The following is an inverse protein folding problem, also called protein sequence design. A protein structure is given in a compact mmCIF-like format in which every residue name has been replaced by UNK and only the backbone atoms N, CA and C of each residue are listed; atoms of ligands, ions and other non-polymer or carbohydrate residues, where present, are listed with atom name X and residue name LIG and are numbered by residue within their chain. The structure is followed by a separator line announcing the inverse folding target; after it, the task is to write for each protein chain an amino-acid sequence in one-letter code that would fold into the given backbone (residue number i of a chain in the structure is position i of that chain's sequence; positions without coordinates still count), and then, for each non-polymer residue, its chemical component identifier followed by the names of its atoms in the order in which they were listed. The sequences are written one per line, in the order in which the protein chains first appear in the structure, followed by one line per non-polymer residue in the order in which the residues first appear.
data_IF_689996154082
#
_entry.id   IF_689996154082
#
_cell.length_a   1.000
_cell.length_b   1.000
_cell.length_c   1.000
_cell.angle_alpha   90.00
_cell.angle_beta   90.00
_cell.angle_gamma   90.00
#
_symmetry.space_group_name_H-M   'P 1'
#
loop_
_entity.id
_entity.type
_entity.pdbx_description
1 polymer ?
#
# COMPACT_ATOMS: atom_id res chain seq x y z
N UNK A 1 36.18 -4.74 43.94
CA UNK A 1 34.12 -4.67 43.56
C UNK A 1 34.19 -3.19 42.86
N UNK A 2 34.73 -3.26 41.33
CA UNK A 2 34.49 -1.97 40.77
C UNK A 2 33.27 -1.69 39.58
N UNK A 3 32.13 -1.25 40.33
CA UNK A 3 31.23 -0.45 39.67
C UNK A 3 31.26 0.11 38.48
N UNK A 4 30.80 -1.00 37.07
CA UNK A 4 30.80 -0.26 35.72
C UNK A 4 29.90 0.84 35.46
N UNK A 5 29.66 1.98 35.28
CA UNK A 5 28.45 2.86 35.79
C UNK A 5 28.31 2.21 33.98
N UNK A 6 26.82 2.27 33.76
CA UNK A 6 26.23 2.06 32.28
C UNK A 6 25.98 3.22 31.38
N UNK A 7 26.62 3.80 30.58
CA UNK A 7 25.98 5.07 30.23
C UNK A 7 24.53 4.45 29.33
N UNK A 8 23.62 5.85 29.97
CA UNK A 8 22.54 5.13 29.36
C UNK A 8 22.51 6.10 28.15
N UNK A 9 21.79 4.83 26.61
CA UNK A 9 22.03 6.12 25.27
C UNK A 9 21.27 7.86 25.74
N UNK A 10 22.13 8.43 24.25
CA UNK A 10 21.09 9.82 24.52
C UNK A 10 19.66 9.66 24.09
N UNK A 11 18.86 10.69 24.72
CA UNK A 11 17.30 10.89 24.35
C UNK A 11 17.07 10.99 22.68
N UNK A 12 16.27 10.46 22.03
CA UNK A 12 16.46 10.35 20.88
C UNK A 12 15.35 11.81 20.54
N UNK A 13 15.87 12.54 19.81
CA UNK A 13 14.89 13.45 19.51
C UNK A 13 13.57 13.47 18.86
N UNK A 14 12.71 13.67 19.10
CA UNK A 14 11.36 13.66 18.65
C UNK A 14 11.00 14.21 18.36
N UNK A 15 10.57 14.75 16.47
CA UNK A 15 9.95 15.30 15.95
C UNK A 15 8.75 15.98 16.57
N UNK A 16 8.74 17.52 16.82
CA UNK A 16 7.43 18.44 17.21
C UNK A 16 6.77 18.73 16.07
N UNK A 17 5.70 18.22 16.06
CA UNK A 17 4.31 18.46 15.27
C UNK A 17 3.14 17.21 14.65
N UNK A 18 2.67 17.26 13.72
CA UNK A 18 1.35 16.61 13.66
C UNK A 18 2.52 15.29 12.67
N UNK A 19 1.82 14.11 13.20
CA UNK A 19 2.32 13.02 12.27
C UNK A 19 1.67 12.90 11.12
N UNK A 20 2.91 12.69 9.88
CA UNK A 20 2.04 12.59 8.54
C UNK A 20 2.29 10.97 7.93
N UNK A 21 1.40 10.04 7.65
CA UNK A 21 1.81 9.10 7.43
C UNK A 21 2.09 8.98 5.44
N UNK A 22 2.83 7.96 5.53
CA UNK A 22 3.48 7.43 4.10
C UNK A 22 3.15 5.56 4.00
N UNK A 23 2.68 5.30 2.89
CA UNK A 23 2.58 3.79 2.90
C UNK A 23 2.68 3.84 1.57
N UNK A 24 4.05 2.40 1.49
CA UNK A 24 4.77 1.91 0.45
C UNK A 24 4.04 0.59 -0.04
N UNK A 25 3.24 0.80 -1.42
CA UNK A 25 2.52 -0.51 -2.00
C UNK A 25 3.21 -0.69 -2.69
N UNK A 26 3.22 -2.70 -3.13
CA UNK A 26 3.64 -3.06 -4.18
C UNK A 26 3.10 -2.46 -5.45
N UNK A 27 3.81 -2.09 -6.49
CA UNK A 27 2.85 -1.82 -7.42
C UNK A 27 2.81 -2.86 -9.08
N UNK A 28 1.22 -3.20 -8.51
CA UNK A 28 0.56 -4.34 -9.60
C UNK A 28 0.64 -4.27 -11.40
N UNK A 29 1.02 -3.43 -11.44
CA UNK A 29 1.65 -3.35 -12.91
C UNK A 29 2.57 -3.65 -13.30
N UNK A 30 3.35 -4.25 -12.43
CA UNK A 30 4.83 -4.69 -12.72
C UNK A 30 4.81 -5.62 -12.83
N UNK A 31 4.86 -6.44 -13.82
CA UNK A 31 4.71 -7.86 -14.31
C UNK A 31 5.93 -8.60 -13.39
N UNK A 32 7.01 -7.65 -13.24
CA UNK A 32 8.62 -8.31 -13.26
C UNK A 32 9.06 -7.33 -11.61
N UNK A 33 8.55 -7.54 -10.88
CA UNK A 33 9.23 -6.77 -9.85
C UNK A 33 8.75 -7.58 -8.46
N UNK A 34 10.13 -7.08 -7.58
CA UNK A 34 9.91 -8.24 -6.00
C UNK A 34 8.34 -7.48 -5.54
N UNK A 35 7.83 -8.63 -4.89
CA UNK A 35 6.57 -8.62 -4.22
C UNK A 35 7.37 -8.28 -2.61
N UNK A 36 6.42 -7.60 -1.95
CA UNK A 36 6.69 -7.58 -0.95
C UNK A 36 5.37 -6.99 -0.14
N UNK A 37 5.42 -6.90 1.21
CA UNK A 37 4.38 -6.87 2.10
C UNK A 37 4.03 -5.12 2.03
N UNK A 38 3.00 -4.59 1.86
CA UNK A 38 2.90 -3.02 2.35
C UNK A 38 3.20 -2.25 3.49
N UNK A 39 4.02 -1.17 3.37
CA UNK A 39 4.26 -1.07 4.83
C UNK A 39 3.98 0.53 4.86
N UNK A 40 3.50 0.42 6.11
CA UNK A 40 2.97 1.83 6.80
C UNK A 40 3.98 2.50 7.57
N UNK A 41 4.30 3.91 7.66
CA UNK A 41 5.38 4.41 8.50
C UNK A 41 4.60 5.75 8.98
N UNK A 42 4.64 6.19 10.18
CA UNK A 42 4.49 7.92 10.42
C UNK A 42 5.23 8.67 10.50
N UNK A 43 5.90 9.76 9.78
CA UNK A 43 6.70 10.85 9.84
C UNK A 43 6.68 11.95 10.20
N UNK A 44 7.19 12.39 11.67
CA UNK A 44 7.15 13.93 12.11
C UNK A 44 8.11 14.70 10.90
N UNK A 45 7.91 16.34 10.96
CA UNK A 45 8.20 17.45 10.96
C UNK A 45 10.09 17.08 11.76
N UNK A 46 11.30 17.04 11.07
CA UNK A 46 12.42 16.78 12.36
C UNK A 46 12.94 15.06 12.69
N UNK A 47 11.59 14.62 12.28
CA UNK A 47 12.32 13.24 12.94
C UNK A 47 13.67 12.73 11.62
N UNK A 48 14.48 11.53 12.48
CA UNK A 48 15.27 11.26 11.30
C UNK A 48 14.87 10.49 10.40
N UNK A 49 15.50 10.89 9.53
CA UNK A 49 15.21 10.32 7.64
C UNK A 49 14.67 8.77 7.56
N UNK A 50 13.42 8.55 7.03
CA UNK A 50 13.20 7.40 6.98
C UNK A 50 13.83 6.75 5.49
N UNK A 51 14.55 5.37 5.95
CA UNK A 51 15.14 4.90 5.69
C UNK A 51 14.60 3.84 4.60
N UNK A 52 15.35 3.51 3.19
CA UNK A 52 14.20 2.70 2.36
C UNK A 52 15.79 1.51 2.06
N UNK A 53 15.65 0.66 2.15
CA UNK A 53 16.88 -0.45 1.10
C UNK A 53 16.74 -1.59 1.44
N UNK A 54 17.62 -2.48 1.02
CA UNK A 54 18.00 -3.99 1.51
C UNK A 54 17.96 -4.29 2.81
N UNK A 55 16.90 -5.65 3.47
CA UNK A 55 16.66 -5.91 4.29
C UNK A 55 18.40 -6.67 5.22
N UNK A 56 18.69 -5.97 6.59
CA UNK A 56 20.19 -6.77 6.76
C UNK A 56 19.55 -6.85 8.06
N UNK A 57 20.39 -8.76 8.64
CA UNK A 57 20.21 -9.11 9.77
C UNK A 57 21.08 -8.46 10.74
N UNK A 58 21.28 -6.98 10.87
CA UNK A 58 22.03 -6.34 11.96
C UNK A 58 20.78 -5.77 12.89
N UNK A 59 21.37 -6.01 14.38
CA UNK A 59 20.97 -5.60 15.60
C UNK A 59 20.61 -3.79 15.57
N UNK A 60 19.23 -3.90 15.00
CA UNK A 60 19.26 -1.43 14.57
C UNK A 60 17.60 -1.67 15.22
N UNK A 61 17.64 -0.68 15.03
CA UNK A 61 15.57 -0.42 15.14
C UNK A 61 15.24 -0.51 14.04
N UNK A 62 14.57 -1.31 13.69
CA UNK A 62 13.36 -1.49 12.12
C UNK A 62 12.47 -0.32 12.26
N UNK A 63 11.91 0.16 13.27
CA UNK A 63 10.56 1.32 13.27
C UNK A 63 11.03 2.30 12.05
N UNK A 64 12.40 2.93 12.29
CA UNK A 64 12.37 3.91 10.97
C UNK A 64 13.20 3.31 9.63
N UNK A 65 12.86 2.45 9.17
CA UNK A 65 13.56 2.04 7.99
C UNK A 65 12.39 1.27 7.10
N UNK A 66 12.25 1.11 5.86
CA UNK A 66 11.42 0.18 4.85
C UNK A 66 12.56 -0.57 4.82
N UNK A 67 12.56 -2.09 4.51
CA UNK A 67 13.27 -3.10 4.34
C UNK A 67 12.76 -3.68 3.55
N UNK A 68 13.41 -3.82 1.94
CA UNK A 68 13.15 -5.01 1.58
C UNK A 68 14.17 -6.49 1.05
N UNK A 69 13.39 -7.78 1.09
CA UNK A 69 14.45 -8.80 1.00
C UNK A 69 14.50 -9.12 -0.26
N UNK A 70 15.72 -7.85 -0.98
CA UNK A 70 15.85 -7.95 -2.56
C UNK A 70 17.20 -7.91 -2.29
N UNK A 71 18.05 -8.82 -3.06
CA UNK A 71 19.91 -8.82 -3.32
C UNK A 71 20.15 -7.92 -3.97
N UNK A 72 19.25 -7.35 -5.09
CA UNK A 72 19.51 -5.78 -5.95
C UNK A 72 19.84 -4.95 -5.50
N UNK A 73 18.71 -4.34 -4.54
CA UNK A 73 18.54 -3.50 -3.61
C UNK A 73 20.26 -2.96 -2.79
N UNK A 74 20.11 -2.10 -2.38
CA UNK A 74 21.45 -1.16 -1.67
C UNK A 74 21.37 -1.37 -0.37
N UNK A 75 21.78 -1.19 0.83
CA UNK A 75 21.27 -1.49 2.24
C UNK A 75 20.60 -0.24 2.74
N UNK A 76 21.43 1.23 2.21
CA UNK A 76 20.63 2.18 2.10
C UNK A 76 20.84 2.85 0.93
N UNK A 77 19.46 2.39 0.22
CA UNK A 77 19.39 2.64 -1.26
C UNK A 77 18.65 4.10 -1.46
N UNK A 78 17.68 4.34 -0.67
CA UNK A 78 16.98 5.70 -0.33
C UNK A 78 16.81 6.68 0.85
N UNK A 79 16.20 7.89 0.87
CA UNK A 79 16.54 8.03 2.33
C UNK A 79 14.78 8.92 1.64
N UNK A 80 13.71 9.40 2.35
CA UNK A 80 12.25 9.81 2.30
C UNK A 80 12.02 10.77 3.77
N UNK A 81 11.75 11.60 3.93
CA UNK A 81 11.00 12.45 5.02
C UNK A 81 9.94 13.84 4.61
N UNK A 82 9.53 13.97 5.52
CA UNK A 82 8.43 15.35 5.32
C UNK A 82 8.89 16.64 5.87
N UNK A 83 9.18 17.49 4.44
CA UNK A 83 9.55 18.75 5.25
C UNK A 83 8.83 20.12 4.85
N UNK A 84 8.56 21.00 5.26
CA UNK A 84 8.15 22.57 4.83
C UNK A 84 6.36 22.01 4.14
N UNK A 85 6.30 21.44 4.40
CA UNK A 85 4.41 20.49 4.16
C UNK A 85 4.45 20.06 2.45
N UNK A 86 5.67 19.48 2.61
CA UNK A 86 5.86 18.48 1.37
C UNK A 86 6.58 17.04 1.31
N UNK A 87 6.65 16.04 1.12
CA UNK A 87 7.24 14.69 0.92
C UNK A 87 8.39 14.86 0.22
N UNK A 88 9.46 14.54 0.52
CA UNK A 88 10.91 14.28 -0.49
C UNK A 88 11.25 12.84 -0.94
N UNK A 89 12.21 12.31 -1.39
CA UNK A 89 12.85 11.31 -1.86
C UNK A 89 14.46 11.92 -1.60
N UNK A 90 15.69 10.98 -1.90
CA UNK A 90 16.94 10.85 -2.15
C UNK A 90 17.11 9.61 -2.12
N UNK A 91 18.21 9.39 -3.50
CA UNK A 91 19.14 8.87 -3.31
C UNK A 91 20.31 8.90 -2.86
N UNK A 92 20.53 8.12 -2.28
CA UNK A 92 21.76 7.85 -1.17
C UNK A 92 23.23 7.01 -2.06
N UNK A 93 23.33 6.82 -3.31
CA UNK A 93 24.72 6.44 -3.83
C UNK A 93 23.86 5.30 -4.35
N UNK A 94 22.64 4.84 -4.45
CA UNK A 94 22.27 3.49 -4.70
C UNK A 94 23.28 2.95 -5.94
N UNK A 95 23.44 1.63 -6.09
CA UNK A 95 24.56 0.89 -6.90
C UNK A 95 23.91 1.14 -8.56
N UNK A 96 22.37 0.99 -8.73
CA UNK A 96 21.81 1.04 -10.22
C UNK A 96 21.23 2.27 -10.73
N UNK A 97 21.14 2.97 -9.07
CA UNK A 97 20.12 4.64 -8.82
C UNK A 97 18.97 3.68 -8.41
N UNK A 98 17.88 4.90 -8.46
CA UNK A 98 16.37 5.12 -7.77
C UNK A 98 15.70 5.78 -8.97
N UNK A 99 14.77 5.24 -9.25
CA UNK A 99 13.82 5.66 -10.46
C UNK A 99 12.06 6.67 -10.09
N UNK A 100 12.01 7.46 -10.03
CA UNK A 100 10.63 8.30 -9.62
C UNK A 100 10.04 8.76 -11.00
N UNK A 101 8.65 7.64 -10.94
CA UNK A 101 8.09 7.63 -11.89
C UNK A 101 8.42 7.06 -13.71
N UNK A 102 9.05 6.29 -13.49
CA UNK A 102 10.00 6.46 -14.58
C UNK A 102 11.86 7.02 -15.02
N UNK A 103 11.93 7.91 -14.48
CA UNK A 103 12.52 9.27 -14.77
C UNK A 103 13.78 8.51 -13.57
N UNK A 104 15.12 8.35 -13.80
CA UNK A 104 16.19 8.58 -12.70
C UNK A 104 16.30 9.34 -12.29
N UNK A 105 17.00 9.11 -10.70
CA UNK A 105 16.71 10.68 -9.76
C UNK A 105 18.54 10.83 -10.29
N UNK A 106 19.09 10.47 -10.11
CA UNK A 106 20.63 10.36 -10.70
C UNK A 106 21.38 9.02 -11.31
N UNK A 107 22.89 9.95 -11.76
CA UNK A 107 23.22 8.49 -11.75
C UNK A 107 23.86 7.50 -11.13
N UNK A 108 24.35 6.17 -11.57
CA UNK A 108 24.09 5.40 -11.02
C UNK A 108 25.33 5.64 -9.97
N UNK A 109 25.74 4.88 -8.23
CA UNK A 109 26.54 5.37 -7.63
C UNK A 109 27.24 6.53 -7.54
N UNK A 110 25.49 7.60 -7.57
CA UNK A 110 26.00 8.58 -7.18
C UNK A 110 24.26 9.74 -6.53
N UNK A 111 24.86 10.16 -5.59
CA UNK A 111 23.80 10.80 -4.49
C UNK A 111 22.51 11.96 -5.26
N UNK A 112 21.56 11.45 -5.10
CA UNK A 112 20.66 12.51 -5.89
C UNK A 112 20.27 13.92 -5.09
N UNK A 113 19.87 14.90 -5.50
CA UNK A 113 19.18 15.99 -4.89
C UNK A 113 18.34 15.42 -4.12
N UNK A 114 17.28 16.52 -3.24
CA UNK A 114 16.00 16.54 -2.84
C UNK A 114 15.05 15.77 -3.84
N UNK A 115 13.88 15.11 -4.14
CA UNK A 115 13.22 15.54 -5.07
C UNK A 115 11.67 15.34 -4.44
N UNK A 116 10.55 16.40 -4.53
CA UNK A 116 9.77 16.17 -4.24
C UNK A 116 8.74 14.67 -4.72
N UNK A 117 8.09 14.18 -3.90
CA UNK A 117 7.32 13.24 -4.14
C UNK A 117 5.53 13.22 -3.57
N UNK A 118 4.35 12.84 -4.40
CA UNK A 118 3.36 13.11 -4.30
C UNK A 118 2.09 11.70 -4.21
N UNK A 119 1.02 11.92 -4.09
CA UNK A 119 0.00 10.59 -3.45
C UNK A 119 0.47 9.91 -5.23
N UNK A 120 0.29 8.60 -5.03
CA UNK A 120 0.33 8.40 -6.21
C UNK A 120 1.90 7.77 -7.20
N UNK A 121 2.72 8.45 -6.57
CA UNK A 121 3.58 8.25 -7.43
C UNK A 121 4.51 7.06 -7.60
N UNK A 122 4.84 6.84 -8.21
CA UNK A 122 5.83 5.52 -8.33
C UNK A 122 7.13 5.37 -8.68
N UNK A 123 7.80 4.80 -7.41
CA UNK A 123 9.02 4.70 -7.26
C UNK A 123 9.70 3.55 -7.15
N UNK A 124 10.81 3.51 -8.16
CA UNK A 124 11.22 1.90 -8.49
C UNK A 124 12.76 1.77 -7.57
N UNK A 125 13.56 1.06 -7.41
CA UNK A 125 14.86 0.79 -6.56
C UNK A 125 15.08 -0.14 -7.33
N UNK A 126 16.13 0.09 -8.13
CA UNK A 126 17.58 -0.44 -8.84
C UNK A 126 16.90 -0.94 -10.21
N UNK A 127 17.69 -2.11 -10.84
CA UNK A 127 17.32 -2.75 -12.17
C UNK A 127 17.37 -3.89 -11.98
N UNK A 128 16.59 -5.00 -12.53
CA UNK A 128 16.86 -6.33 -12.95
C UNK A 128 18.23 -7.11 -13.19
N UNK A 129 18.60 -7.75 -12.33
CA UNK A 129 20.01 -8.52 -12.15
C UNK A 129 19.89 -9.38 -13.41
N UNK A 130 20.88 -9.38 -14.84
CA UNK A 130 20.85 -9.99 -15.86
C UNK A 130 21.53 -11.70 -15.19
N UNK A 131 20.77 -12.42 -14.88
CA UNK A 131 21.02 -13.62 -14.80
C UNK A 131 20.39 -14.66 -13.60
N UNK A 132 19.42 -13.46 -13.41
CA UNK A 132 18.40 -14.02 -11.44
C UNK A 132 17.32 -14.19 -12.22
N UNK A 133 16.73 -15.67 -12.47
CA UNK A 133 15.48 -15.83 -13.02
C UNK A 133 14.46 -15.45 -10.88
N UNK A 134 15.05 -15.55 -9.99
CA UNK A 134 14.17 -15.79 -9.19
C UNK A 134 13.80 -14.32 -8.20
N UNK A 135 12.94 -13.69 -7.67
CA UNK A 135 12.54 -12.87 -7.38
C UNK A 135 12.83 -11.64 -6.86
N UNK A 136 13.97 -12.49 -5.81
CA UNK A 136 14.82 -11.72 -5.66
C UNK A 136 15.88 -10.53 -6.25
N UNK A 137 16.14 -11.18 -7.54
CA UNK A 137 16.66 -10.63 -8.19
C UNK A 137 16.00 -9.93 -9.09
N UNK A 138 14.89 -9.14 -9.04
CA UNK A 138 14.34 -8.05 -9.65
C UNK A 138 14.09 -7.15 -9.18
N UNK A 139 13.96 -5.88 -9.60
CA UNK A 139 13.85 -4.15 -8.94
C UNK A 139 12.64 -4.87 -8.17
N UNK A 140 12.72 -3.38 -7.30
CA UNK A 140 11.28 -3.07 -6.30
C UNK A 140 10.93 -1.65 -6.72
N UNK A 141 9.10 -2.20 -7.05
CA UNK A 141 8.37 -1.12 -7.63
C UNK A 141 8.02 -1.07 -6.66
N UNK A 142 7.36 0.37 -6.20
CA UNK A 142 6.20 0.65 -5.50
C UNK A 142 5.39 1.96 -6.01
N UNK A 143 4.24 1.74 -5.49
CA UNK A 143 3.43 3.00 -5.45
C UNK A 143 3.63 3.89 -3.63
N UNK A 144 3.51 5.25 -3.61
CA UNK A 144 3.37 5.92 -2.79
C UNK A 144 2.25 6.23 -2.55
N UNK A 145 1.72 6.12 -1.37
CA UNK A 145 0.41 6.61 -0.77
C UNK A 145 0.68 7.62 0.22
N UNK A 146 0.26 9.22 0.31
CA UNK A 146 0.29 9.94 0.85
C UNK A 146 -0.94 10.72 1.66
N UNK A 147 -1.05 11.36 2.62
CA UNK A 147 -2.27 12.25 2.78
C UNK A 147 -3.74 10.92 2.83
N UNK A 148 -3.33 10.19 2.54
CA UNK A 148 -4.83 9.00 2.58
C UNK A 148 -4.96 8.31 4.48
N UNK A 149 -4.67 9.72 5.33
CA UNK A 149 -5.45 9.54 6.69
C UNK A 149 -6.82 9.22 6.62
N UNK A 150 -7.82 9.75 5.74
CA UNK A 150 -9.23 9.61 5.70
C UNK A 150 -9.64 8.55 5.15
N UNK A 151 -8.61 7.84 4.84
CA UNK A 151 -9.47 6.40 3.89
C UNK A 151 -9.22 5.25 4.36
N UNK A 152 -8.28 5.14 5.43
CA UNK A 152 -7.97 4.24 6.17
C UNK A 152 -9.07 3.47 7.10
N UNK A 153 -9.95 4.53 7.64
CA UNK A 153 -11.00 4.83 8.96
C UNK A 153 -12.59 4.25 7.74
N UNK A 154 -13.33 3.74 8.95
CA UNK A 154 -15.06 3.33 8.41
C UNK A 154 -15.05 5.03 7.62
N UNK A 155 -15.87 4.72 6.61
CA UNK A 155 -16.36 5.54 5.82
C UNK A 155 -17.69 5.47 5.89
N UNK A 156 -18.85 6.97 5.44
CA UNK A 156 -20.17 6.69 5.70
C UNK A 156 -20.32 5.76 3.93
N UNK A 157 -19.91 5.82 3.08
CA UNK A 157 -19.83 4.87 2.00
C UNK A 157 -19.70 3.36 2.67
N UNK A 158 -19.00 2.92 2.99
CA UNK A 158 -18.75 1.78 3.53
C UNK A 158 -19.33 0.95 4.60
N UNK A 159 -19.88 1.91 5.42
CA UNK A 159 -20.91 2.12 6.29
C UNK A 159 -22.52 1.52 5.83
N UNK A 160 -22.91 2.43 4.75
CA UNK A 160 -23.95 1.98 3.96
C UNK A 160 -24.04 0.61 3.44
N UNK A 161 -22.97 0.46 2.63
CA UNK A 161 -22.81 -1.08 1.59
C UNK A 161 -22.55 -1.70 3.05
N UNK A 162 -22.28 -2.13 3.84
CA UNK A 162 -22.29 -3.04 4.90
C UNK A 162 -23.46 -3.02 5.62
N UNK A 163 -24.37 -2.07 6.17
CA UNK A 163 -25.76 -1.82 6.16
C UNK A 163 -26.72 -3.06 5.43
N UNK A 164 -26.65 -2.63 3.66
CA UNK A 164 -27.31 -2.83 2.72
C UNK A 164 -26.89 -4.40 2.75
N UNK A 165 -25.86 -4.95 3.16
CA UNK A 165 -25.53 -6.59 2.96
C UNK A 165 -26.22 -6.75 4.75
N UNK A 166 -25.87 -6.52 4.99
CA UNK A 166 -27.07 -6.70 6.68
C UNK A 166 -28.13 -7.12 6.93
N UNK A 167 -29.21 -5.83 5.93
CA UNK A 167 -30.57 -6.15 5.94
C UNK A 167 -30.87 -7.28 4.56
N UNK A 168 -29.88 -7.49 3.30
CA UNK A 168 -30.26 -8.61 3.11
C UNK A 168 -29.88 -10.01 3.44
N UNK A 169 -28.99 -9.84 4.69
CA UNK A 169 -28.82 -11.37 5.00
C UNK A 169 -29.72 -11.64 6.40
N UNK A 170 -30.40 -10.57 6.75
CA UNK A 170 -31.55 -10.48 7.89
C UNK A 170 -32.79 -11.41 7.51
N UNK A 171 -32.76 -12.75 8.62
CA UNK A 171 -33.76 -13.08 8.31
C UNK A 171 -34.65 -12.55 8.72
N UNK A 172 -35.97 -12.62 7.72
CA UNK A 172 -37.15 -12.01 8.03
C UNK A 172 -38.05 -12.71 9.46
N UNK A 173 -37.50 -12.25 10.35
CA UNK A 173 -38.45 -12.55 11.51
C UNK A 173 -40.03 -12.17 11.55
N UNK A 174 -40.79 -12.91 11.53
CA UNK A 174 -42.78 -12.79 11.10
C UNK A 174 -43.54 -12.04 10.21
N UNK A 175 -43.63 -12.61 9.07
CA UNK A 175 -44.66 -12.26 8.17
C UNK A 175 -45.88 -12.44 8.85
N UNK A 176 -46.24 -11.61 9.83
CA UNK A 176 -48.15 -11.58 9.54
C UNK A 176 -48.56 -10.73 9.16
N UNK A 177 -49.43 -10.43 8.14
CA UNK A 177 -50.26 -9.51 7.60
C UNK A 177 -49.95 -9.51 5.86
N UNK A 178 -50.04 -10.00 5.21
CA UNK A 178 -50.46 -9.19 3.78
C UNK A 178 -50.17 -7.56 3.76
N UNK A 179 -49.06 -7.35 3.51
CA UNK A 179 -48.32 -6.45 2.36
C UNK A 179 -47.13 -7.17 1.84
N UNK A 180 -47.09 -7.51 0.46
CA UNK A 180 -45.67 -7.79 0.12
C UNK A 180 -45.40 -6.34 -0.03
N UNK A 181 -44.55 -5.94 0.65
CA UNK A 181 -43.52 -4.74 0.81
C UNK A 181 -42.51 -5.08 -0.55
N UNK A 182 -42.65 -4.65 -1.75
CA UNK A 182 -42.66 -4.42 -3.18
C UNK A 182 -41.02 -4.17 -2.44
N UNK A 183 -39.93 -5.40 -2.74
CA UNK A 183 -38.84 -4.79 -3.20
C UNK A 183 -38.34 -3.54 -3.50
N UNK A 184 -37.87 -3.11 -2.69
CA UNK A 184 -37.88 -1.18 -3.78
C UNK A 184 -36.40 -1.86 -4.90
N UNK A 185 -36.66 -1.68 -6.10
CA UNK A 185 -36.36 -2.29 -7.24
C UNK A 185 -35.00 -1.57 -7.20
N UNK A 186 -34.12 -0.35 -6.55
CA UNK A 186 -33.12 0.55 -6.05
C UNK A 186 -32.13 -0.24 -5.15
N UNK A 187 -31.96 -1.87 -4.78
CA UNK A 187 -30.59 -2.12 -4.97
C UNK A 187 -30.17 -2.24 -5.92
N UNK A 188 -29.83 -1.59 -6.67
CA UNK A 188 -28.56 -1.17 -7.04
C UNK A 188 -26.92 -1.54 -6.99
N UNK A 189 -26.58 -2.95 -6.82
CA UNK A 189 -25.43 -3.13 -7.33
C UNK A 189 -24.61 -2.55 -8.34
N UNK A 190 -24.32 -1.70 -8.29
CA UNK A 190 -23.87 -0.82 -9.86
C UNK A 190 -23.45 -1.72 -10.74
N UNK A 191 -23.13 -1.48 -12.13
CA UNK A 191 -22.67 -1.99 -12.96
C UNK A 191 -21.51 -2.58 -12.99
N UNK A 192 -21.17 -3.55 -13.31
CA UNK A 192 -19.40 -4.17 -12.87
C UNK A 192 -19.05 -3.16 -14.06
N UNK A 193 -17.62 -2.41 -13.70
CA UNK A 193 -17.09 -1.49 -14.82
C UNK A 193 -16.24 -2.30 -15.63
N UNK A 194 -15.98 -3.55 -15.47
CA UNK A 194 -15.01 -4.30 -16.29
C UNK A 194 -15.78 -4.52 -17.16
N UNK A 195 -17.02 -5.39 -17.25
CA UNK A 195 -17.97 -5.74 -18.48
C UNK A 195 -19.10 -4.48 -18.56
N UNK A 196 -19.23 -3.81 -18.16
CA UNK A 196 -20.03 -2.52 -18.33
C UNK A 196 -21.97 -3.01 -18.27
N UNK A 197 -21.88 -4.62 -17.78
CA UNK A 197 -23.22 -4.92 -17.17
C UNK A 197 -23.74 -4.91 -16.15
N UNK A 198 -25.06 -4.48 -15.88
CA UNK A 198 -25.95 -4.84 -15.06
C UNK A 198 -25.47 -6.08 -13.95
N UNK A 199 -25.69 -5.80 -12.66
CA UNK A 199 -25.51 -7.13 -12.09
C UNK A 199 -26.83 -7.25 -11.70
N UNK A 200 -27.33 -8.93 -11.88
CA UNK A 200 -28.39 -9.82 -11.76
C UNK A 200 -28.07 -10.72 -11.06
N UNK A 201 -29.47 -11.40 -10.51
CA UNK A 201 -29.83 -12.24 -9.65
C UNK A 201 -29.25 -13.87 -9.92
N UNK A 202 -28.18 -14.55 -9.61
CA UNK A 202 -27.49 -15.80 -9.49
C UNK A 202 -26.55 -15.55 -10.11
N UNK A 203 -26.23 -14.34 -9.75
CA UNK A 203 -24.40 -14.03 -10.39
C UNK A 203 -23.26 -14.27 -9.14
N UNK A 204 -22.18 -15.04 -9.35
CA UNK A 204 -21.10 -14.86 -8.38
C UNK A 204 -20.51 -13.15 -8.41
N UNK A 205 -20.16 -12.68 -7.33
CA UNK A 205 -19.37 -11.22 -7.16
C UNK A 205 -18.19 -11.43 -6.80
N UNK A 206 -17.48 -10.35 -6.72
CA UNK A 206 -16.68 -9.81 -5.70
C UNK A 206 -17.02 -8.84 -5.32
N UNK A 207 -16.99 -8.51 -4.02
CA UNK A 207 -16.70 -7.30 -3.07
C UNK A 207 -15.51 -7.09 -2.32
N UNK A 208 -15.14 -5.78 -3.30
CA UNK A 208 -13.44 -5.81 -2.80
C UNK A 208 -13.78 -4.52 -1.12
N UNK A 209 -12.53 -4.52 -0.42
CA UNK A 209 -12.08 -3.87 1.04
C UNK A 209 -13.03 -2.69 0.55
N UNK A 210 -12.84 -2.16 -0.61
CA UNK A 210 -13.15 -0.50 -0.99
C UNK A 210 -15.03 -0.46 -1.08
N UNK A 211 -15.70 -1.57 -0.92
CA UNK A 211 -17.19 -1.66 -1.08
C UNK A 211 -17.59 -1.40 -2.74
N UNK A 212 -16.63 -1.74 -3.20
CA UNK A 212 -16.78 -1.81 -5.17
C UNK A 212 -17.14 -3.10 -5.43
N UNK A 213 -18.39 -3.22 -6.59
CA UNK A 213 -18.75 -4.62 -6.78
C UNK A 213 -18.03 -5.03 -7.86
N UNK A 214 -17.93 -6.21 -8.50
CA UNK A 214 -17.74 -7.35 -9.32
C UNK A 214 -18.14 -8.11 -9.93
N UNK A 215 -18.39 -8.62 -11.28
CA UNK A 215 -18.81 -9.82 -11.45
C UNK A 215 -17.14 -10.61 -11.06
N UNK A 216 -17.37 -12.09 -10.23
CA UNK A 216 -16.20 -12.51 -10.14
C UNK A 216 -15.43 -13.16 -11.58
N UNK A 217 -16.28 -13.31 -12.40
CA UNK A 217 -15.79 -13.84 -13.83
C UNK A 217 -15.02 -12.64 -14.38
N UNK A 218 -15.52 -11.56 -14.60
CA UNK A 218 -14.67 -9.97 -14.77
C UNK A 218 -13.16 -10.07 -14.20
N UNK A 219 -13.34 -10.14 -12.85
CA UNK A 219 -12.11 -9.33 -11.80
C UNK A 219 -11.26 -10.46 -11.87
N UNK A 220 -11.70 -11.89 -11.53
CA UNK A 220 -10.81 -13.06 -11.60
C UNK A 220 -9.46 -13.27 -12.04
N UNK A 221 -9.07 -12.82 -13.47
CA UNK A 221 -7.90 -12.43 -13.47
C UNK A 221 -7.34 -11.52 -12.71
N UNK A 222 -7.77 -10.25 -12.58
CA UNK A 222 -6.68 -9.22 -11.55
C UNK A 222 -6.45 -9.72 -10.11
N UNK A 223 -7.16 -11.04 -9.97
CA UNK A 223 -7.22 -11.55 -8.38
C UNK A 223 -6.51 -12.61 -8.82
N UNK A 224 -6.51 -13.03 -9.33
CA UNK A 224 -4.84 -14.21 -9.54
C UNK A 224 -3.95 -13.94 -10.00
N UNK A 225 -3.69 -13.21 -10.67
CA UNK A 225 -2.15 -12.83 -11.31
C UNK A 225 -1.45 -12.23 -10.35
N UNK A 226 -2.09 -10.94 -9.29
CA UNK A 226 -1.63 -10.04 -8.25
C UNK A 226 -1.38 -10.58 -6.78
N UNK A 227 -2.14 -11.93 -6.34
CA UNK A 227 -2.53 -12.82 -5.68
C UNK A 227 -1.49 -12.89 -4.77
N UNK A 228 -1.27 -12.29 -3.37
CA UNK A 228 -2.52 -11.78 -2.35
C UNK A 228 -2.99 -10.43 -2.46
N UNK A 229 -1.89 -9.58 -3.22
CA UNK A 229 -2.11 -8.20 -3.54
C UNK A 229 -3.53 -8.01 -4.86
N UNK A 230 -4.35 -7.08 -4.18
CA UNK A 230 -5.25 -6.43 -4.88
C UNK A 230 -5.39 -4.82 -5.20
N UNK A 231 -5.54 -4.59 -6.17
CA UNK A 231 -5.75 -2.87 -6.41
C UNK A 231 -7.00 -2.67 -7.08
N UNK A 232 -8.04 -1.89 -6.50
CA UNK A 232 -9.10 -1.57 -7.34
C UNK A 232 -9.13 -0.80 -8.58
N UNK A 233 -9.44 -1.43 -9.67
CA UNK A 233 -9.69 -0.85 -10.78
C UNK A 233 -10.29 0.52 -10.97
N UNK A 234 -11.57 0.43 -9.99
CA UNK A 234 -11.89 2.02 -9.54
C UNK A 234 -11.36 2.55 -9.53
N UNK A 235 -11.35 2.70 -8.07
CA UNK A 235 -10.30 3.78 -6.95
C UNK A 235 -9.05 3.62 -6.68
N UNK A 236 -8.66 2.57 -7.26
CA UNK A 236 -6.77 2.42 -6.98
C UNK A 236 -6.72 1.59 -5.46
N UNK A 237 -7.53 1.79 -4.64
CA UNK A 237 -7.25 1.14 -3.17
C UNK A 237 -6.89 -0.59 -3.61
N UNK A 238 -5.72 -0.29 -2.65
CA UNK A 238 -4.58 -1.65 -2.16
C UNK A 238 -5.34 -1.88 -1.14
N UNK A 239 -5.67 -3.18 -1.12
CA UNK A 239 -5.43 -4.63 0.19
C UNK A 239 -4.98 -5.53 -0.21
N UNK A 240 -4.28 -5.87 0.79
CA UNK A 240 -3.73 -7.75 0.76
C UNK A 240 -4.95 -8.41 1.41
N UNK A 241 -5.05 -9.24 0.48
CA UNK A 241 -6.60 -10.43 0.54
C UNK A 241 -6.32 -11.33 1.56
N UNK A 242 -4.50 -11.61 2.00
CA UNK A 242 -4.61 -12.57 2.84
C UNK A 242 -4.22 -11.98 4.42
N UNK A 243 -4.59 -10.65 4.35
CA UNK A 243 -3.93 -9.81 5.38
C UNK A 243 -5.17 -10.36 7.17
N UNK A 244 -4.60 -10.41 7.80
CA UNK A 244 -5.69 -11.13 9.17
C UNK A 244 -6.50 -9.79 9.36
N UNK A 245 -7.74 -9.98 9.42
CA UNK A 245 -9.26 -9.40 9.91
C UNK A 245 -9.30 -8.91 10.80
N UNK A 246 -8.72 -9.34 12.31
CA UNK A 246 -8.39 -8.73 13.50
C UNK A 246 -7.63 -7.77 13.96
#
# INVERSE_FOLDING_TARGET
PSSATTAQPPPQIQGTGPTHPIRLIPHLDSTRSLHFEAGCRDVRQGDPLLRIGRFTEQPGNTSNKFAFKSKVDSRGHAEVWFDAGAWYIKDTKSSSGTFLNHIRLSPPSTESRPHPIKDGDVLQLDVDYQGGTEEIYRCVNMRVELGREWKTGVNPFNSNVLHQLRALSSPSTKLTTKKAVAISPNISVADCVICLCAVTVCQALFIAPCSHAYHYKCIRPLLQMHHPGFSCPICRTFADLEADVD
#
